data_IF_234566320853
#
_entry.id   IF_234566320853
#
_cell.length_a   1.000
_cell.length_b   1.000
_cell.length_c   1.000
_cell.angle_alpha   90.00
_cell.angle_beta   90.00
_cell.angle_gamma   90.00
#
_symmetry.space_group_name_H-M   'P 1'
#
loop_
_entity.id
_entity.type
_entity.pdbx_description
1 polymer ?
#
# COMPACT_ATOMS: atom_id res chain seq x y z
N UNK A 1 -5.53 -0.46 31.14
CA UNK A 1 -6.29 0.35 29.93
C UNK A 1 -5.78 -0.17 29.09
N UNK A 2 -6.06 -1.29 28.05
CA UNK A 2 -5.62 -1.57 26.68
C UNK A 2 -6.90 -0.91 25.98
N UNK A 3 -6.64 -0.13 25.18
CA UNK A 3 -7.27 0.81 24.36
C UNK A 3 -7.10 -0.26 22.78
N UNK A 4 -8.56 -0.83 22.88
CA UNK A 4 -8.42 -2.35 21.39
C UNK A 4 -8.93 -1.13 20.48
N UNK A 5 -7.44 -1.32 20.01
CA UNK A 5 -7.29 -0.72 18.45
C UNK A 5 -8.60 -1.01 17.70
N UNK A 6 -9.16 -2.36 17.78
CA UNK A 6 -10.12 -2.54 16.63
C UNK A 6 -11.50 -1.98 16.59
N UNK A 7 -11.67 -1.34 17.96
CA UNK A 7 -13.06 -0.80 17.61
C UNK A 7 -13.16 1.15 17.58
N UNK A 8 -11.99 1.67 17.24
CA UNK A 8 -11.45 3.38 16.38
C UNK A 8 -11.47 2.62 15.31
N UNK A 9 -11.59 1.93 14.06
CA UNK A 9 -11.09 1.05 13.13
C UNK A 9 -12.70 1.50 12.06
N UNK A 10 -13.42 2.92 12.90
CA UNK A 10 -14.03 3.30 11.71
C UNK A 10 -13.45 3.99 10.96
N UNK A 11 -13.88 3.98 9.80
CA UNK A 11 -12.70 4.46 8.00
C UNK A 11 -13.14 5.97 8.52
N UNK A 12 -14.06 6.46 9.14
CA UNK A 12 -14.59 7.71 9.44
C UNK A 12 -13.13 8.44 10.50
N UNK A 13 -12.58 7.63 11.45
CA UNK A 13 -12.01 8.84 12.45
C UNK A 13 -10.78 8.35 12.24
N UNK A 14 -10.14 7.82 11.68
CA UNK A 14 -8.49 7.80 11.42
C UNK A 14 -8.15 9.21 10.35
N UNK A 15 -9.37 9.01 9.25
CA UNK A 15 -9.29 10.32 8.13
C UNK A 15 -9.15 11.72 8.59
N UNK A 16 -10.35 11.95 9.83
CA UNK A 16 -10.61 12.73 10.53
C UNK A 16 -9.04 13.30 11.42
N UNK A 17 -8.86 11.93 11.85
CA UNK A 17 -7.16 12.24 13.02
C UNK A 17 -6.41 13.22 12.03
N UNK A 18 -5.77 12.37 10.37
CA UNK A 18 -4.95 13.08 10.00
C UNK A 18 -4.96 14.02 9.20
N UNK A 19 -6.45 14.35 8.81
CA UNK A 19 -6.76 15.85 8.38
C UNK A 19 -6.67 17.11 9.57
N UNK A 20 -6.94 16.71 11.18
CA UNK A 20 -6.29 17.02 11.99
C UNK A 20 -4.36 17.51 12.33
N UNK A 21 -4.12 16.56 11.63
CA UNK A 21 -2.72 16.89 11.99
C UNK A 21 -2.12 15.73 13.68
N UNK A 22 -3.05 15.59 13.98
CA UNK A 22 -2.84 14.90 15.34
C UNK A 22 -1.30 13.55 15.14
N UNK A 23 -1.62 13.07 14.25
CA UNK A 23 -0.74 11.79 14.28
C UNK A 23 0.18 12.91 12.84
N UNK A 24 1.96 13.47 12.70
CA UNK A 24 2.38 13.88 12.21
C UNK A 24 3.41 12.78 11.46
N UNK A 25 3.42 11.54 11.71
CA UNK A 25 3.95 10.56 11.09
C UNK A 25 3.31 8.98 11.20
N UNK A 26 3.52 9.32 9.99
CA UNK A 26 2.72 7.53 8.60
C UNK A 26 3.33 6.69 9.05
N UNK A 27 4.68 6.55 9.78
CA UNK A 27 5.24 4.77 10.25
C UNK A 27 4.76 5.12 11.63
N UNK A 28 3.80 5.64 12.57
CA UNK A 28 2.84 5.72 13.93
C UNK A 28 1.85 5.05 13.66
N UNK A 29 1.36 5.00 12.31
CA UNK A 29 0.44 4.24 11.89
C UNK A 29 0.66 2.61 11.60
N UNK A 30 1.73 2.26 11.07
CA UNK A 30 2.33 0.95 11.19
C UNK A 30 2.75 0.27 12.11
N UNK A 31 3.24 1.00 13.12
CA UNK A 31 3.72 1.02 14.41
C UNK A 31 2.29 0.39 15.63
N UNK A 32 0.92 1.44 15.41
CA UNK A 32 -0.17 1.55 15.68
C UNK A 32 -0.97 -0.12 15.72
N UNK A 33 -0.44 -0.69 14.69
CA UNK A 33 -1.00 -1.89 14.32
C UNK A 33 -2.30 -1.59 13.30
N UNK A 34 -2.23 -0.77 12.29
CA UNK A 34 -2.92 -0.38 11.32
C UNK A 34 -2.57 -1.09 10.19
N UNK A 35 -3.33 -2.20 9.09
CA UNK A 35 -2.95 -2.73 8.26
C UNK A 35 -3.52 -1.80 6.89
N UNK A 36 -2.17 -1.91 5.79
CA UNK A 36 -3.09 -1.78 4.82
C UNK A 36 -4.38 -1.40 4.17
N UNK A 37 -4.87 -2.52 4.72
CA UNK A 37 -6.82 -2.64 4.01
C UNK A 37 -7.11 -1.29 4.85
N UNK A 38 -7.27 -0.93 6.11
CA UNK A 38 -7.38 -0.39 7.15
C UNK A 38 -7.43 1.16 6.57
N UNK A 39 -6.66 1.36 6.17
CA UNK A 39 -5.82 2.73 4.71
C UNK A 39 -6.34 2.52 3.58
N UNK A 40 -6.55 1.60 3.26
CA UNK A 40 -7.93 1.47 1.77
C UNK A 40 -9.42 1.88 2.05
N UNK A 41 -9.78 1.93 3.09
CA UNK A 41 -10.60 2.36 3.75
C UNK A 41 -10.81 3.66 3.69
N UNK A 42 -9.90 4.28 4.40
CA UNK A 42 -9.59 5.90 4.56
C UNK A 42 -9.75 6.47 3.16
N UNK A 43 -9.78 6.06 2.14
CA UNK A 43 -8.95 6.80 0.27
C UNK A 43 -7.87 7.19 0.66
N UNK A 44 -7.19 6.46 1.28
CA UNK A 44 -5.37 6.48 1.42
C UNK A 44 -4.51 6.05 0.38
N UNK A 45 -3.70 7.19 -0.39
CA UNK A 45 -3.21 6.89 -1.29
C UNK A 45 -2.23 5.70 -1.27
N UNK A 46 -1.61 4.91 -2.52
CA UNK A 46 -0.24 3.73 -1.64
C UNK A 46 0.70 4.56 -1.98
N UNK A 47 0.82 5.72 -2.54
CA UNK A 47 2.24 7.08 -2.23
C UNK A 47 2.39 6.96 -0.84
N UNK A 48 1.22 7.39 0.00
CA UNK A 48 1.27 7.56 1.44
C UNK A 48 2.04 6.61 1.98
N UNK A 49 0.91 5.62 1.62
CA UNK A 49 1.58 4.31 2.17
C UNK A 49 3.33 3.92 2.16
N UNK A 50 3.94 3.79 1.01
CA UNK A 50 4.90 3.89 0.40
C UNK A 50 6.17 4.67 1.79
N UNK A 51 5.40 5.73 1.56
CA UNK A 51 6.09 7.20 2.50
C UNK A 51 6.08 6.70 4.14
N UNK A 52 5.27 5.66 4.51
CA UNK A 52 4.43 5.15 5.90
C UNK A 52 5.98 3.68 6.09
N UNK A 53 6.64 3.61 4.58
CA UNK A 53 7.21 2.37 4.23
C UNK A 53 6.45 1.19 3.87
N UNK A 54 5.25 0.67 4.01
CA UNK A 54 4.46 -0.08 3.81
C UNK A 54 5.27 -1.20 2.44
N UNK A 55 5.49 -2.20 2.34
CA UNK A 55 6.08 -2.90 0.84
C UNK A 55 4.89 -2.63 0.31
N UNK A 56 5.07 -2.82 -1.20
CA UNK A 56 4.11 -3.71 -1.83
C UNK A 56 3.50 -4.75 -2.00
N UNK A 57 4.07 -5.69 -1.14
CA UNK A 57 3.83 -6.79 -0.67
C UNK A 57 2.70 -6.88 0.49
N UNK A 58 2.28 -5.84 1.17
CA UNK A 58 1.55 -5.37 2.32
C UNK A 58 0.46 -4.83 1.74
N UNK A 59 0.62 -3.88 0.44
CA UNK A 59 -0.63 -3.56 -0.04
C UNK A 59 -1.01 -4.25 -0.95
N UNK A 60 -0.71 -5.46 -1.49
CA UNK A 60 -1.05 -6.83 -2.05
C UNK A 60 -2.11 -7.49 -1.17
N UNK A 61 -1.30 -7.74 0.46
CA UNK A 61 -2.31 -8.72 1.07
C UNK A 61 -3.62 -7.70 2.08
N UNK A 62 -3.55 -6.53 1.19
CA UNK A 62 -4.18 -5.48 1.61
C UNK A 62 -5.72 -5.24 0.43
N UNK A 63 -5.10 -5.92 -0.48
CA UNK A 63 -6.19 -6.17 -1.59
C UNK A 63 -5.91 -5.10 -2.88
N UNK A 64 -4.86 -4.49 -2.89
CA UNK A 64 -4.19 -3.61 -3.74
C UNK A 64 -4.07 -4.28 -5.00
N UNK A 65 -4.03 -3.81 -6.19
CA UNK A 65 -4.39 -4.51 -7.35
C UNK A 65 -2.98 -4.40 -7.75
N UNK A 66 -2.33 -4.51 -8.53
CA UNK A 66 -0.93 -3.50 -9.49
C UNK A 66 -1.61 -2.84 -10.35
N UNK A 67 -2.56 -2.52 -11.13
CA UNK A 67 -3.24 -0.69 -11.48
C UNK A 67 -3.36 -0.02 -10.82
N UNK A 68 -3.67 -0.54 -9.35
CA UNK A 68 -3.87 0.88 -8.68
C UNK A 68 -2.55 1.11 -8.21
N UNK A 69 -1.38 0.45 -7.73
CA UNK A 69 -0.31 0.76 -7.47
C UNK A 69 0.56 1.06 -8.31
N UNK A 70 0.44 0.62 -9.79
CA UNK A 70 0.74 1.40 -11.00
C UNK A 70 0.24 3.18 -10.92
N UNK A 71 -0.83 3.63 -10.75
CA UNK A 71 -1.27 4.99 -10.88
C UNK A 71 -0.75 5.82 -10.04
N UNK A 72 -0.49 4.98 -8.39
CA UNK A 72 0.45 5.74 -7.61
C UNK A 72 1.61 5.89 -7.32
N UNK A 73 2.72 5.14 -8.74
CA UNK A 73 3.93 5.11 -8.98
C UNK A 73 4.84 4.22 -8.73
N UNK A 74 4.44 2.99 -7.60
CA UNK A 74 5.26 1.98 -7.99
C UNK A 74 5.53 0.99 -9.31
N UNK A 75 6.91 1.05 -9.42
CA UNK A 75 7.60 0.68 -10.20
C UNK A 75 6.97 -1.30 -11.17
N UNK A 76 6.54 -1.61 -11.66
CA UNK A 76 7.20 -3.21 -11.85
C UNK A 76 7.73 -4.05 -11.28
N UNK A 77 9.27 -3.76 -11.37
CA UNK A 77 10.32 -4.01 -10.14
C UNK A 77 9.40 -4.54 -8.85
N UNK A 78 8.91 -3.03 -8.24
CA UNK A 78 8.22 -2.92 -6.51
C UNK A 78 7.27 -4.23 -6.97
N UNK A 79 6.33 -4.41 -7.80
CA UNK A 79 5.34 -5.00 -7.47
C UNK A 79 5.69 -6.44 -7.69
N UNK A 80 6.55 -7.06 -8.32
CA UNK A 80 7.43 -8.28 -8.69
C UNK A 80 7.92 -8.63 -7.03
N UNK A 81 9.02 -7.22 -6.57
CA UNK A 81 9.30 -7.95 -5.42
C UNK A 81 7.89 -8.35 -3.78
N UNK A 82 6.86 -7.48 -4.51
CA UNK A 82 5.24 -7.96 -3.87
C UNK A 82 4.48 -9.13 -4.44
N UNK A 83 5.23 -10.19 -4.93
CA UNK A 83 4.63 -11.04 -5.44
C UNK A 83 3.64 -11.34 -6.27
N UNK A 84 4.03 -9.93 -7.10
CA UNK A 84 2.64 -9.69 -8.27
C UNK A 84 3.26 -10.84 -9.16
N UNK A 85 2.30 -11.33 -10.30
CA UNK A 85 3.08 -12.40 -11.16
C UNK A 85 2.89 -11.08 -12.36
N UNK A 86 4.02 -11.40 -13.61
CA UNK A 86 4.08 -10.65 -14.70
C UNK A 86 2.70 -10.26 -15.46
N UNK A 87 1.96 -11.43 -15.29
CA UNK A 87 0.42 -11.36 -16.06
C UNK A 87 0.06 -10.62 -15.44
N UNK A 88 -0.16 -10.28 -14.32
CA UNK A 88 -0.63 -9.03 -13.36
C UNK A 88 -0.36 -7.95 -13.72
N UNK A 89 0.50 -7.80 -13.98
CA UNK A 89 1.27 -6.57 -14.24
C UNK A 89 1.31 -6.05 -15.73
N UNK A 90 1.06 -7.06 -16.07
CA UNK A 90 0.53 -7.02 -18.21
C UNK A 90 -0.92 -6.31 -18.07
N UNK A 91 -1.60 -7.01 -17.48
CA UNK A 91 -3.21 -6.97 -17.22
C UNK A 91 -3.33 -5.20 -16.36
N UNK A 92 -2.15 -4.92 -15.37
CA UNK A 92 -1.89 -3.43 -15.14
C UNK A 92 -1.26 -2.60 -16.03
N UNK A 93 -0.97 -2.89 -17.40
CA UNK A 93 -0.68 -2.35 -18.38
C UNK A 93 0.67 -1.88 -18.26
N UNK A 94 1.70 -2.64 -17.38
CA UNK A 94 2.70 -2.23 -18.08
C UNK A 94 3.71 -2.74 -19.04
N UNK A 95 4.16 -2.63 -19.96
CA UNK A 95 4.84 -3.15 -20.79
C UNK A 95 5.95 -4.33 -20.81
N UNK A 96 5.53 -5.43 -21.54
CA UNK A 96 6.14 -6.93 -21.22
C UNK A 96 7.83 -6.12 -21.60
N UNK A 97 8.70 -5.18 -21.86
CA UNK A 97 9.85 -4.62 -21.57
C UNK A 97 9.69 -4.86 -19.80
N UNK A 98 8.70 -3.76 -19.56
CA UNK A 98 9.11 -3.35 -17.77
C UNK A 98 8.79 -4.91 -16.82
N UNK A 99 7.98 -5.78 -17.47
CA UNK A 99 7.87 -6.49 -16.53
C UNK A 99 8.64 -7.62 -16.84
N UNK A 100 9.76 -7.77 -17.89
CA UNK A 100 11.07 -8.50 -18.29
C UNK A 100 12.25 -8.04 -17.64
N UNK A 101 12.10 -7.11 -17.45
CA UNK A 101 13.28 -6.19 -16.58
C UNK A 101 13.15 -6.23 -15.07
N UNK A 102 11.78 -6.20 -14.78
CA UNK A 102 11.39 -6.41 -13.03
C UNK A 102 11.69 -7.97 -12.66
N UNK A 103 11.33 -9.13 -13.77
CA UNK A 103 12.32 -10.03 -13.71
C UNK A 103 13.91 -10.30 -13.56
N UNK A 104 14.11 -9.63 -14.53
CA UNK A 104 15.46 -9.48 -14.30
C UNK A 104 16.58 -9.30 -13.22
N UNK A 105 15.62 -8.54 -12.52
CA UNK A 105 16.08 -7.45 -11.35
C UNK A 105 16.21 -8.31 -10.15
N UNK A 106 14.99 -9.09 -9.90
CA UNK A 106 14.68 -10.26 -8.64
C UNK A 106 15.25 -10.97 -9.12
N UNK A 107 16.56 -11.21 -9.31
CA UNK A 107 16.85 -13.08 -9.63
C UNK A 107 18.54 -12.75 -9.06
#
# INVERSE_FOLDING_TARGET
AGCDAAELADAGFVGLLLNLSLFPTLPALKTAGYDATQLKLIDFEAAQLREAGFSATQLREAGWDARQLKKEGFDATELMQASFEGEELLDAGFDTLQVKEALMLCS
#
